data_IF_035368824797
#
_entry.id   IF_035368824797
#
_cell.length_a   1.000
_cell.length_b   1.000
_cell.length_c   1.000
_cell.angle_alpha   90.00
_cell.angle_beta   90.00
_cell.angle_gamma   90.00
#
_symmetry.space_group_name_H-M   'P 1'
#
loop_
_entity.id
_entity.type
_entity.pdbx_description
1 polymer ?
#
# COMPACT_ATOMS: atom_id res chain seq x y z
N UNK A 1 12.98 1.43 -13.55
CA UNK A 1 12.19 2.13 -12.66
C UNK A 1 12.08 3.82 -12.69
N UNK A 2 13.24 4.45 -13.45
CA UNK A 2 13.12 5.87 -13.14
C UNK A 2 12.98 6.26 -14.78
N UNK A 3 12.65 5.53 -15.51
CA UNK A 3 12.07 5.76 -17.24
C UNK A 3 10.89 5.63 -16.79
N UNK A 4 10.39 4.87 -15.74
CA UNK A 4 9.08 4.67 -15.71
C UNK A 4 7.77 5.19 -14.53
N UNK A 5 9.05 5.67 -13.67
CA UNK A 5 8.17 6.42 -12.29
C UNK A 5 7.95 7.68 -12.93
N UNK A 6 8.26 8.13 -14.04
CA UNK A 6 8.77 10.06 -14.56
C UNK A 6 9.75 10.43 -14.01
N UNK A 7 9.92 11.72 -14.08
CA UNK A 7 11.18 12.48 -13.54
C UNK A 7 10.61 12.56 -11.86
N UNK A 8 10.16 12.80 -11.30
CA UNK A 8 9.99 12.40 -9.76
C UNK A 8 10.97 12.12 -9.00
N UNK A 9 11.26 10.57 -9.66
CA UNK A 9 12.24 9.96 -8.57
C UNK A 9 13.46 10.85 -8.45
N UNK A 10 14.22 10.63 -7.26
CA UNK A 10 15.29 11.81 -7.21
C UNK A 10 16.57 10.59 -7.18
N UNK A 11 17.45 10.00 -8.35
CA UNK A 11 18.36 9.16 -8.93
C UNK A 11 19.60 8.71 -7.80
N UNK A 12 20.32 10.16 -6.82
CA UNK A 12 21.19 10.08 -6.18
C UNK A 12 20.05 9.34 -4.43
N UNK A 13 18.70 9.19 -4.18
CA UNK A 13 18.62 8.73 -3.27
C UNK A 13 18.22 7.40 -4.00
N UNK A 14 18.02 7.15 -4.92
CA UNK A 14 17.95 5.66 -5.83
C UNK A 14 18.85 4.89 -5.64
N UNK A 15 20.14 5.45 -6.15
CA UNK A 15 21.60 4.88 -6.29
C UNK A 15 21.85 4.55 -4.99
N UNK A 16 21.36 5.19 -4.05
CA UNK A 16 21.84 4.99 -2.54
C UNK A 16 21.39 4.44 -1.84
N UNK A 17 20.23 4.05 -1.85
CA UNK A 17 19.08 2.69 -1.85
C UNK A 17 19.94 1.84 -2.02
N UNK A 18 20.39 1.77 -3.65
CA UNK A 18 20.72 0.01 -4.20
C UNK A 18 22.50 -0.29 -3.55
N UNK A 19 22.76 0.67 -3.42
CA UNK A 19 24.15 0.68 -2.63
C UNK A 19 24.24 0.13 -1.31
N UNK A 20 23.14 0.44 -0.76
CA UNK A 20 22.88 0.66 1.05
C UNK A 20 21.83 -0.73 1.25
N UNK A 21 21.08 -1.44 0.51
CA UNK A 21 20.24 -2.43 0.30
C UNK A 21 21.13 -3.61 0.65
N UNK A 22 22.27 -3.68 -0.16
CA UNK A 22 23.33 -5.02 0.72
C UNK A 22 23.35 -5.26 1.42
N UNK A 23 23.80 -4.15 2.70
CA UNK A 23 24.45 -3.78 3.79
C UNK A 23 23.15 -5.00 4.71
N UNK A 24 21.87 -4.28 4.41
CA UNK A 24 20.63 -4.27 5.16
C UNK A 24 20.28 -6.05 5.71
N UNK A 25 20.42 -7.07 5.06
CA UNK A 25 20.76 -8.29 5.49
C UNK A 25 21.42 -8.12 6.51
N UNK A 26 22.76 -8.05 6.47
CA UNK A 26 23.98 -8.27 7.42
C UNK A 26 23.18 -7.73 8.61
N UNK A 27 22.71 -6.01 8.77
CA UNK A 27 22.53 -5.14 9.51
C UNK A 27 21.42 -6.14 10.34
N UNK A 28 20.05 -6.66 9.57
CA UNK A 28 19.10 -7.08 10.28
C UNK A 28 19.54 -8.02 11.29
N UNK A 29 20.55 -9.53 10.82
CA UNK A 29 20.86 -10.74 11.14
C UNK A 29 21.53 -10.42 12.34
N UNK A 30 22.35 -9.02 12.42
CA UNK A 30 23.56 -9.15 13.31
C UNK A 30 22.64 -8.51 14.88
N UNK A 31 21.41 -7.92 14.50
CA UNK A 31 20.38 -7.48 15.33
C UNK A 31 19.53 -8.48 16.26
N UNK A 32 19.41 -9.87 16.61
CA UNK A 32 19.09 -11.00 16.93
C UNK A 32 19.43 -12.46 16.50
N UNK A 33 19.99 -12.80 17.59
CA UNK A 33 20.83 -13.76 17.10
C UNK A 33 19.62 -15.09 17.00
N UNK A 34 20.16 -16.06 15.98
CA UNK A 34 19.20 -16.87 15.06
C UNK A 34 17.81 -16.51 14.36
N UNK A 35 18.23 -15.27 13.99
CA UNK A 35 17.28 -14.34 13.02
C UNK A 35 17.84 -15.18 11.88
N UNK A 36 16.83 -14.85 10.65
CA UNK A 36 17.01 -16.08 9.43
C UNK A 36 15.84 -15.11 8.38
N UNK A 37 16.69 -15.53 7.28
CA UNK A 37 15.99 -14.32 5.93
C UNK A 37 15.56 -15.57 4.87
N UNK A 38 13.96 -15.61 4.74
CA UNK A 38 13.94 -16.66 3.55
C UNK A 38 13.28 -15.92 2.23
N UNK A 39 13.79 -16.16 0.88
CA UNK A 39 13.37 -15.82 -0.36
C UNK A 39 12.11 -15.82 -0.62
N UNK A 40 10.95 -15.29 -0.75
CA UNK A 40 9.52 -15.37 -1.04
C UNK A 40 9.11 -14.94 -2.44
N UNK A 41 9.78 -14.67 -3.23
CA UNK A 41 9.45 -13.48 -4.22
C UNK A 41 10.24 -13.06 -5.14
N UNK A 42 10.35 -12.28 -6.30
CA UNK A 42 10.78 -11.79 -7.33
C UNK A 42 10.19 -10.39 -6.96
N UNK A 43 10.76 -9.58 -8.59
CA UNK A 43 10.24 -8.39 -8.66
C UNK A 43 8.83 -7.86 -8.34
N UNK A 44 8.04 -7.01 -8.59
CA UNK A 44 6.87 -6.77 -8.65
C UNK A 44 6.09 -6.40 -9.60
N UNK A 45 7.09 -6.10 -10.87
CA UNK A 45 6.77 -5.58 -11.85
C UNK A 45 7.73 -6.18 -12.90
N UNK A 46 7.01 -7.58 -13.19
CA UNK A 46 8.23 -8.53 -13.74
C UNK A 46 8.26 -8.11 -15.80
N UNK A 47 7.51 -7.27 -16.04
CA UNK A 47 7.66 -6.63 -17.64
C UNK A 47 8.99 -5.87 -17.57
N UNK A 48 9.17 -5.22 -16.31
CA UNK A 48 10.40 -3.94 -15.93
C UNK A 48 12.07 -4.81 -16.86
N UNK A 49 12.37 -4.02 -17.44
CA UNK A 49 13.75 -4.61 -17.35
C UNK A 49 14.61 -4.75 -16.28
N UNK A 50 15.88 -6.04 -16.48
CA UNK A 50 16.12 -6.20 -14.96
C UNK A 50 15.20 -6.54 -14.12
N UNK A 51 13.82 -6.87 -13.79
CA UNK A 51 13.15 -7.38 -13.12
C UNK A 51 13.43 -8.51 -12.61
N UNK A 52 14.14 -9.57 -13.35
CA UNK A 52 14.74 -11.13 -12.77
C UNK A 52 15.92 -10.65 -11.70
N UNK A 53 16.61 -10.14 -11.81
CA UNK A 53 17.53 -9.24 -10.41
C UNK A 53 17.15 -9.05 -9.64
N UNK A 54 15.73 -8.74 -9.19
CA UNK A 54 14.98 -8.39 -7.90
C UNK A 54 14.75 -9.68 -7.22
N UNK A 55 15.36 -9.87 -5.68
CA UNK A 55 15.13 -10.83 -5.05
C UNK A 55 13.91 -10.04 -3.76
N UNK A 56 12.93 -11.12 -2.96
CA UNK A 56 12.22 -10.57 -1.97
C UNK A 56 12.46 -11.48 -1.23
N UNK A 57 12.83 -10.63 0.60
CA UNK A 57 13.15 -11.60 1.40
C UNK A 57 12.22 -11.58 2.35
N UNK A 58 11.73 -12.35 3.11
CA UNK A 58 11.11 -12.09 4.62
C UNK A 58 12.39 -12.93 5.90
N UNK A 59 12.02 -12.02 6.62
CA UNK A 59 12.83 -11.39 7.91
C UNK A 59 12.31 -12.46 8.89
N UNK A 60 12.35 -13.24 9.59
CA UNK A 60 12.23 -14.40 10.25
C UNK A 60 13.02 -14.77 11.80
N UNK A 61 12.37 -14.51 12.73
CA UNK A 61 12.63 -14.60 14.30
C UNK A 61 11.89 -15.83 15.27
N UNK A 62 12.31 -16.24 15.92
CA UNK A 62 11.86 -17.28 16.87
C UNK A 62 10.84 -18.02 16.09
N UNK A 63 9.41 -17.90 16.42
CA UNK A 63 8.41 -18.06 15.83
C UNK A 63 7.57 -17.49 15.27
N UNK A 64 8.46 -16.11 14.66
CA UNK A 64 7.71 -14.73 14.07
C UNK A 64 8.16 -14.86 12.37
N UNK A 65 7.41 -14.48 12.22
CA UNK A 65 7.54 -14.21 10.75
C UNK A 65 6.99 -12.74 9.74
N UNK A 66 7.97 -11.96 8.74
CA UNK A 66 7.70 -10.79 8.41
C UNK A 66 7.74 -9.60 9.13
N UNK A 67 6.54 -9.08 9.34
CA UNK A 67 6.60 -7.58 9.74
C UNK A 67 6.47 -8.03 11.63
N UNK A 68 5.32 -8.86 12.14
CA UNK A 68 5.59 -9.17 13.59
C UNK A 68 7.15 -9.60 14.32
N UNK A 69 7.57 -10.40 13.30
CA UNK A 69 9.53 -10.77 13.69
C UNK A 69 10.61 -9.32 13.46
N UNK A 70 9.85 -8.48 12.60
CA UNK A 70 11.27 -7.44 12.51
C UNK A 70 10.44 -6.51 13.63
N UNK A 71 9.05 -6.49 13.79
CA UNK A 71 8.97 -5.29 15.08
C UNK A 71 9.55 -6.21 16.39
N UNK A 72 8.96 -7.14 16.48
CA UNK A 72 9.65 -8.22 18.03
C UNK A 72 11.28 -7.72 18.15
N UNK A 73 12.03 -8.20 17.00
CA UNK A 73 13.40 -7.83 16.89
C UNK A 73 13.42 -6.35 17.34
N UNK A 74 12.93 -5.59 17.03
CA UNK A 74 13.54 -3.69 17.04
C UNK A 74 13.08 -3.76 18.49
N UNK A 75 11.89 -3.95 18.80
CA UNK A 75 11.18 -3.81 20.60
C UNK A 75 12.32 -4.24 21.71
N UNK A 76 12.74 -5.48 21.11
CA UNK A 76 13.63 -6.12 21.67
C UNK A 76 15.00 -5.32 21.86
N UNK A 77 15.51 -4.87 20.76
CA UNK A 77 16.61 -4.17 20.81
C UNK A 77 16.97 -2.77 21.25
N UNK A 78 15.89 -2.38 20.76
CA UNK A 78 15.21 -0.72 21.62
C UNK A 78 15.20 -0.64 23.21
N UNK A 79 14.44 -1.55 23.98
CA UNK A 79 13.81 -1.52 24.64
C UNK A 79 14.63 -2.33 25.82
N UNK A 80 15.07 -4.06 25.17
CA UNK A 80 15.49 -4.46 26.15
C UNK A 80 16.82 -4.77 26.23
N UNK A 81 17.47 -3.96 25.10
CA UNK A 81 18.99 -4.55 25.08
C UNK A 81 19.61 -3.47 25.79
N UNK A 82 19.17 -2.39 24.57
CA UNK A 82 20.00 -0.81 24.40
C UNK A 82 19.47 -0.13 25.76
N UNK A 83 18.12 -0.40 26.14
CA UNK A 83 17.21 0.04 27.75
C UNK A 83 17.10 1.56 26.87
N UNK A 84 16.69 2.22 25.72
CA UNK A 84 16.17 3.46 25.03
C UNK A 84 14.75 4.00 25.68
N UNK A 85 14.82 4.73 25.95
CA UNK A 85 13.25 5.28 26.52
C UNK A 85 12.34 5.08 25.27
N UNK A 86 11.13 4.52 25.26
CA UNK A 86 9.84 4.57 24.73
C UNK A 86 8.56 5.18 25.81
N UNK A 87 8.40 6.27 25.25
CA UNK A 87 7.25 7.12 25.56
C UNK A 87 5.86 6.79 24.83
N UNK A 88 5.31 5.31 25.10
CA UNK A 88 4.19 5.37 24.89
C UNK A 88 2.97 6.16 25.35
N UNK A 89 1.50 6.58 24.16
CA UNK A 89 0.95 7.43 24.67
C UNK A 89 0.91 8.80 24.76
N UNK A 90 2.58 9.31 23.65
CA UNK A 90 2.78 10.53 23.83
C UNK A 90 2.50 11.16 23.09
N UNK A 91 2.03 11.32 21.88
CA UNK A 91 2.01 12.26 20.54
C UNK A 91 2.17 13.06 20.88
N UNK A 92 3.73 13.38 19.57
CA UNK A 92 3.95 14.41 19.19
C UNK A 92 3.03 15.39 18.34
N UNK A 93 3.28 16.58 18.75
CA UNK A 93 1.96 17.91 18.12
C UNK A 93 2.86 18.77 17.13
N UNK A 94 4.25 19.41 18.01
CA UNK A 94 4.92 20.08 17.18
C UNK A 94 6.71 20.31 17.50
N UNK A 95 7.09 20.46 16.40
CA UNK A 95 8.42 21.20 16.49
C UNK A 95 8.62 21.89 16.96
N UNK A 96 9.55 21.84 17.71
CA UNK A 96 10.52 23.01 18.41
C UNK A 96 11.75 23.47 17.83
N UNK A 97 11.71 25.25 17.59
CA UNK A 97 12.81 26.17 16.75
C UNK A 97 13.41 26.68 17.48
N UNK A 98 14.75 26.61 17.74
CA UNK A 98 15.42 27.61 18.13
C UNK A 98 16.48 28.16 16.89
N UNK A 99 16.97 29.20 16.77
CA UNK A 99 18.05 29.91 16.14
C UNK A 99 17.95 29.34 14.66
N UNK A 100 16.12 29.58 13.86
CA UNK A 100 16.16 28.07 12.28
C UNK A 100 16.31 26.50 12.35
N UNK A 101 17.35 26.34 13.96
CA UNK A 101 17.11 24.92 13.86
C UNK A 101 16.25 24.21 14.78
N UNK A 102 15.57 22.62 14.24
CA UNK A 102 14.94 22.19 15.27
C UNK A 102 15.67 21.34 16.59
N UNK A 103 15.47 21.69 17.78
CA UNK A 103 15.98 21.37 18.71
C UNK A 103 15.20 20.76 20.14
N UNK A 104 13.86 20.20 19.19
CA UNK A 104 12.90 19.27 20.07
C UNK A 104 11.80 18.85 19.66
N UNK A 105 10.41 18.64 20.50
CA UNK A 105 9.22 18.32 20.07
C UNK A 105 8.64 18.35 21.54
N UNK A 106 7.36 19.60 20.60
CA UNK A 106 6.42 19.51 21.79
C UNK A 106 5.47 18.14 22.13
N UNK A 107 5.34 17.27 22.78
CA UNK A 107 4.30 15.95 22.86
C UNK A 107 3.90 15.62 24.33
N UNK A 108 2.14 15.28 23.98
CA UNK A 108 1.80 15.27 25.31
C UNK A 108 0.26 14.35 25.15
N UNK A 109 -0.42 14.16 25.48
CA UNK A 109 -2.17 13.59 25.66
C UNK A 109 -3.07 14.87 26.41
N UNK A 110 -4.36 14.82 25.91
CA UNK A 110 -5.10 15.39 26.90
C UNK A 110 -4.94 16.88 27.45
N UNK A 111 -4.70 17.67 26.68
CA UNK A 111 -3.92 19.04 26.83
C UNK A 111 -2.42 19.20 27.98
N UNK A 112 -1.92 17.96 28.45
CA UNK A 112 -0.79 17.90 28.92
C UNK A 112 0.20 18.02 28.22
N UNK A 113 0.80 19.11 27.73
CA UNK A 113 1.92 19.12 26.96
C UNK A 113 3.48 19.41 27.58
N UNK A 114 4.05 18.51 26.84
CA UNK A 114 5.40 18.90 27.60
C UNK A 114 6.72 19.32 26.21
N UNK A 115 7.41 19.77 26.93
CA UNK A 115 8.36 20.18 25.31
C UNK A 115 9.75 18.99 26.00
N UNK A 116 10.23 18.48 24.93
CA UNK A 116 11.25 17.69 24.88
C UNK A 116 12.28 17.77 23.61
N UNK A 117 13.71 18.48 24.58
CA UNK A 117 14.91 18.86 24.05
C UNK A 117 15.73 17.25 23.49
N UNK A 118 15.84 17.97 22.23
CA UNK A 118 16.90 16.59 20.88
C UNK A 118 18.69 17.47 21.83
N UNK A 119 19.21 16.57 22.14
CA UNK A 119 20.70 17.33 22.34
C UNK A 119 21.43 17.25 20.55
N UNK A 120 20.53 16.31 19.57
CA UNK A 120 21.50 16.49 18.22
C UNK A 120 20.53 16.68 17.45
N UNK A 121 19.27 16.27 17.15
CA UNK A 121 18.29 16.30 16.00
C UNK A 121 17.26 15.30 16.49
N UNK A 122 15.89 15.51 15.69
CA UNK A 122 14.70 15.29 15.21
C UNK A 122 14.63 14.25 14.39
N UNK A 123 14.25 13.05 14.70
CA UNK A 123 14.00 12.33 13.27
C UNK A 123 12.45 12.05 13.41
N UNK A 124 11.92 12.30 12.36
CA UNK A 124 10.60 12.36 12.32
C UNK A 124 9.88 10.67 11.85
N UNK A 125 9.67 9.90 12.37
CA UNK A 125 9.00 8.28 11.14
C UNK A 125 7.52 8.19 11.68
N UNK A 126 6.77 8.82 11.49
CA UNK A 126 5.25 9.01 11.85
C UNK A 126 4.33 8.42 10.63
N UNK A 127 5.15 7.85 9.31
CA UNK A 127 4.21 7.08 8.69
C UNK A 127 3.46 8.17 7.49
N UNK A 128 2.63 7.80 6.87
CA UNK A 128 1.86 8.66 6.05
C UNK A 128 0.67 9.47 6.74
N UNK A 129 -0.55 9.32 5.43
CA UNK A 129 -1.71 9.96 6.27
C UNK A 129 -3.04 9.99 5.45
N UNK A 130 -2.68 7.76 5.11
CA UNK A 130 -4.21 7.55 4.75
C UNK A 130 -5.26 7.60 5.97
N UNK A 131 -4.95 7.83 6.47
CA UNK A 131 -5.91 8.16 7.54
C UNK A 131 -6.92 9.74 8.35
N UNK A 132 -5.55 10.29 7.60
CA UNK A 132 -6.22 12.19 7.01
C UNK A 132 -7.50 12.05 6.32
N UNK A 133 -8.94 12.66 6.30
CA UNK A 133 -9.75 12.87 5.86
C UNK A 133 -9.16 14.04 4.83
N UNK A 134 -8.62 14.85 5.78
CA UNK A 134 -8.01 16.33 5.31
C UNK A 134 -7.02 16.11 4.26
N UNK A 135 -6.22 15.34 4.40
CA UNK A 135 -5.27 15.15 3.40
C UNK A 135 -5.63 14.50 2.37
N UNK A 136 -6.61 13.72 2.39
CA UNK A 136 -7.16 12.50 1.33
C UNK A 136 -8.02 13.36 0.81
N UNK A 137 -8.65 14.17 0.88
CA UNK A 137 -9.52 15.39 0.29
C UNK A 137 -8.89 16.59 -0.22
N UNK A 138 -7.72 16.85 0.32
CA UNK A 138 -6.70 17.84 -0.75
C UNK A 138 -5.94 16.99 -2.25
N UNK A 139 -5.50 15.96 -1.74
CA UNK A 139 -4.57 15.22 -2.56
C UNK A 139 -4.95 13.79 -3.56
N UNK A 140 -6.54 13.72 -3.38
CA UNK A 140 -6.83 12.17 -4.05
C UNK A 140 -7.85 12.43 -4.68
N UNK A 141 -7.33 13.77 -5.42
CA UNK A 141 -8.61 14.38 -6.43
C UNK A 141 -9.82 13.73 -6.31
N UNK A 142 -10.82 13.98 -5.32
CA UNK A 142 -12.26 13.66 -5.06
C UNK A 142 -12.47 12.44 -5.03
N UNK A 143 -11.58 11.76 -5.43
CA UNK A 143 -11.97 9.98 -5.35
C UNK A 143 -11.87 9.47 -3.63
N UNK A 144 -12.90 8.23 -3.92
CA UNK A 144 -13.68 8.11 -2.92
C UNK A 144 -12.31 6.82 -2.76
N UNK A 145 -11.80 6.71 -1.49
CA UNK A 145 -10.24 5.94 -0.94
C UNK A 145 -10.75 5.90 0.37
N UNK A 146 -10.77 4.54 0.76
CA UNK A 146 -10.94 3.71 2.17
C UNK A 146 -9.84 3.69 2.40
N UNK A 147 -9.40 4.22 3.60
CA UNK A 147 -8.06 3.65 4.42
C UNK A 147 -7.78 1.91 4.53
N UNK A 148 -6.72 1.44 4.95
CA UNK A 148 -6.29 -0.14 5.00
C UNK A 148 -5.27 -0.07 5.35
N UNK A 149 -4.32 1.01 5.81
CA UNK A 149 -3.13 1.15 6.27
C UNK A 149 -2.98 0.92 7.75
N UNK A 150 -2.26 1.24 8.43
CA UNK A 150 -1.69 1.91 10.07
C UNK A 150 -2.44 2.91 10.19
N UNK A 151 -3.84 2.64 11.38
CA UNK A 151 -4.72 3.66 12.02
C UNK A 151 -4.04 5.02 12.13
N UNK A 152 -2.59 5.02 12.62
CA UNK A 152 -1.93 5.79 13.36
C UNK A 152 -1.26 6.82 12.32
N UNK A 153 -1.63 6.61 10.93
CA UNK A 153 -1.01 7.44 10.32
C UNK A 153 -1.90 8.60 9.29
N UNK A 154 -1.48 9.11 9.62
CA UNK A 154 -2.86 10.65 10.30
C UNK A 154 -2.28 11.82 10.02
N UNK A 155 -1.29 11.64 9.38
CA UNK A 155 0.09 13.02 8.61
C UNK A 155 0.26 14.10 9.73
N UNK A 156 0.29 13.20 10.62
CA UNK A 156 0.90 14.71 12.12
C UNK A 156 2.03 15.38 11.65
N UNK A 157 3.11 13.78 11.41
CA UNK A 157 4.56 14.52 11.08
C UNK A 157 4.80 14.94 9.66
N UNK A 158 3.72 14.88 8.83
CA UNK A 158 3.92 15.93 7.50
C UNK A 158 3.53 17.22 7.75
N UNK A 159 2.35 17.05 8.88
CA UNK A 159 1.82 19.39 8.77
C UNK A 159 3.10 19.69 9.93
N UNK A 160 3.56 18.56 10.71
CA UNK A 160 4.78 19.30 11.71
C UNK A 160 5.65 19.27 11.05
N UNK A 161 6.40 18.66 9.76
CA UNK A 161 7.46 19.24 9.00
C UNK A 161 7.18 20.24 8.25
N UNK A 162 6.19 20.63 7.44
CA UNK A 162 5.63 21.85 6.57
C UNK A 162 5.48 23.37 7.62
N UNK A 163 5.08 22.98 8.89
CA UNK A 163 4.80 24.57 9.67
C UNK A 163 6.27 25.09 9.84
N UNK A 164 7.69 23.80 9.79
CA UNK A 164 8.94 24.36 9.67
C UNK A 164 9.62 24.70 8.35
N UNK A 165 8.71 24.55 7.51
CA UNK A 165 9.58 24.95 5.97
C UNK A 165 9.37 23.84 5.19
N UNK A 166 9.40 22.47 5.69
CA UNK A 166 9.30 21.76 5.00
C UNK A 166 8.95 21.35 3.38
N UNK A 167 9.98 21.27 2.54
CA UNK A 167 9.09 20.67 0.68
C UNK A 167 8.33 19.74 0.67
N UNK A 168 7.09 19.45 0.14
CA UNK A 168 6.59 18.67 0.24
C UNK A 168 6.53 18.05 -1.43
N UNK A 169 6.60 15.98 -1.22
CA UNK A 169 6.74 15.66 -2.59
C UNK A 169 5.79 14.37 -2.44
N UNK A 170 5.18 13.71 -3.73
CA UNK A 170 4.64 12.55 -3.82
C UNK A 170 3.36 12.55 -3.22
N UNK A 171 2.67 13.26 -2.98
CA UNK A 171 1.81 13.74 -2.28
C UNK A 171 0.21 13.21 -3.17
N UNK A 172 0.49 12.87 -4.19
CA UNK A 172 -0.30 12.44 -4.95
C UNK A 172 0.09 10.82 -5.47
N UNK A 173 1.13 10.23 -4.96
CA UNK A 173 1.19 8.88 -5.28
C UNK A 173 1.08 7.97 -3.61
N UNK A 174 0.33 7.01 -4.16
CA UNK A 174 -0.23 5.69 -3.29
C UNK A 174 -0.18 4.02 -3.64
N UNK A 175 -0.21 3.84 -2.69
CA UNK A 175 0.18 2.08 -2.88
C UNK A 175 -1.74 1.75 -2.62
N UNK A 176 -2.27 1.22 -3.13
CA UNK A 176 -3.67 1.23 -3.06
C UNK A 176 -4.37 -0.06 -3.93
N UNK A 177 -4.61 -1.28 -3.79
CA UNK A 177 -5.00 -2.15 -4.21
C UNK A 177 -6.76 -1.77 -3.77
N UNK A 178 -7.50 -2.69 -4.76
CA UNK A 178 -8.92 -2.55 -4.94
C UNK A 178 -9.22 -3.88 -3.88
N UNK A 179 -10.26 -3.65 -2.75
CA UNK A 179 -10.61 -4.53 -1.93
C UNK A 179 -12.48 -4.50 -1.72
N UNK A 180 -12.68 -4.89 -0.58
CA UNK A 180 -14.03 -4.93 -0.67
C UNK A 180 -14.16 -5.12 0.92
N UNK A 181 -15.15 -3.84 1.60
CA UNK A 181 -15.80 -3.38 2.51
C UNK A 181 -16.74 -4.28 2.87
N UNK A 182 -16.06 -5.40 4.47
CA UNK A 182 -16.76 -6.15 5.12
C UNK A 182 -17.93 -5.21 5.68
N UNK A 183 -19.21 -5.43 5.88
CA UNK A 183 -19.95 -4.32 6.54
C UNK A 183 -20.37 -4.56 7.83
N UNK A 184 -20.16 -3.69 8.33
CA UNK A 184 -20.48 -3.68 10.10
C UNK A 184 -18.85 -4.02 10.67
N UNK A 185 -17.94 -3.74 10.10
CA UNK A 185 -16.56 -4.11 10.18
C UNK A 185 -15.94 -3.46 10.05
N UNK A 186 -14.87 -2.95 11.09
CA UNK A 186 -13.48 -2.32 10.24
C UNK A 186 -12.13 -2.86 9.88
N UNK A 187 -12.81 -3.67 8.42
CA UNK A 187 -12.23 -4.74 7.67
C UNK A 187 -12.39 -4.69 5.97
N UNK A 188 -11.18 -4.64 5.29
CA UNK A 188 -11.36 -4.60 4.19
C UNK A 188 -10.51 -6.17 3.55
N UNK A 189 -11.39 -6.76 2.78
CA UNK A 189 -10.85 -8.39 2.30
C UNK A 189 -10.39 -8.04 0.98
N UNK A 190 -9.12 -8.48 0.78
CA UNK A 190 -8.66 -8.84 -0.43
C UNK A 190 -9.33 -9.87 -1.72
N UNK A 191 -9.59 -9.47 -2.50
CA UNK A 191 -10.31 -10.31 -3.83
C UNK A 191 -9.47 -11.24 -4.24
N UNK A 192 -9.75 -12.56 -4.67
CA UNK A 192 -8.52 -13.42 -4.92
C UNK A 192 -9.51 -13.05 -6.96
N UNK A 193 -8.43 -13.36 -7.93
CA UNK A 193 -8.74 -13.39 -9.06
C UNK A 193 -8.84 -14.87 -9.48
N UNK A 194 -10.34 -15.10 -9.60
CA UNK A 194 -10.42 -16.58 -10.30
C UNK A 194 -10.16 -16.75 -12.03
N UNK A 195 -9.99 -17.75 -12.77
CA UNK A 195 -9.57 -17.70 -13.55
C UNK A 195 -11.05 -17.64 -14.49
N UNK A 196 -12.24 -17.97 -13.79
CA UNK A 196 -13.93 -17.60 -14.19
C UNK A 196 -14.24 -16.46 -13.79
N UNK A 197 -13.63 -15.05 -13.62
CA UNK A 197 -13.81 -13.97 -12.88
C UNK A 197 -12.85 -12.99 -14.00
N UNK A 198 -13.25 -11.52 -13.63
CA UNK A 198 -12.81 -11.22 -14.40
C UNK A 198 -13.52 -9.33 -13.48
N UNK A 199 -12.97 -8.29 -13.71
CA UNK A 199 -13.31 -6.89 -13.33
C UNK A 199 -14.01 -5.95 -14.54
N UNK A 200 -14.89 -5.28 -13.79
CA UNK A 200 -16.17 -4.61 -14.67
C UNK A 200 -16.51 -3.19 -13.74
N UNK A 201 -16.41 -2.24 -14.37
CA UNK A 201 -16.71 -0.48 -14.34
C UNK A 201 -18.50 -0.75 -14.21
N UNK A 202 -18.71 0.43 -14.24
CA UNK A 202 -20.46 0.80 -13.50
C UNK A 202 -21.29 0.45 -15.12
N UNK A 203 -19.97 0.49 -16.10
CA UNK A 203 -20.48 0.71 -17.64
C UNK A 203 -21.09 -0.96 -17.66
N UNK A 204 -20.43 -1.84 -17.13
CA UNK A 204 -20.35 -3.17 -16.85
C UNK A 204 -19.39 -3.98 -18.07
N UNK A 205 -18.22 -2.86 -18.62
CA UNK A 205 -17.02 -3.01 -18.72
C UNK A 205 -16.07 -3.61 -18.52
N UNK A 206 -14.99 -4.53 -18.85
CA UNK A 206 -13.73 -4.47 -18.23
C UNK A 206 -12.78 -3.67 -18.92
N UNK A 207 -11.38 -2.93 -17.72
CA UNK A 207 -11.24 -2.06 -18.46
C UNK A 207 -9.54 -2.58 -17.91
N UNK A 208 -9.17 -3.46 -17.41
CA UNK A 208 -7.88 -4.23 -17.88
C UNK A 208 -7.50 -5.57 -17.69
N UNK A 209 -6.28 -5.72 -17.80
CA UNK A 209 -5.88 -7.13 -17.64
C UNK A 209 -5.68 -7.04 -15.41
N UNK A 210 -6.43 -8.13 -14.82
CA UNK A 210 -6.35 -7.98 -13.90
C UNK A 210 -5.61 -8.97 -13.22
N UNK A 211 -4.47 -10.15 -14.03
CA UNK A 211 -3.30 -10.59 -13.56
C UNK A 211 -2.39 -10.31 -14.03
N UNK A 212 -1.77 -9.13 -15.03
CA UNK A 212 -0.84 -8.43 -15.19
C UNK A 212 -0.94 -7.22 -14.09
N UNK A 213 -1.47 -6.84 -13.37
CA UNK A 213 -1.60 -5.21 -12.63
C UNK A 213 -1.11 -5.57 -11.26
N UNK A 214 0.47 -5.25 -10.93
CA UNK A 214 1.00 -4.85 -9.11
C UNK A 214 -0.55 -4.73 -8.57
N UNK A 215 -0.72 -5.09 -7.80
CA UNK A 215 -1.79 -5.02 -6.83
C UNK A 215 -1.45 -3.74 -6.02
N UNK A 216 -0.33 -2.84 -5.86
CA UNK A 216 -0.09 -1.51 -5.63
C UNK A 216 -0.47 -0.64 -6.36
N UNK A 217 -0.84 -0.74 -7.21
CA UNK A 217 -1.19 -0.07 -8.42
C UNK A 217 -2.18 0.07 -9.01
N UNK A 218 -3.26 -1.18 -8.29
CA UNK A 218 -4.70 -0.86 -8.72
C UNK A 218 -5.34 0.21 -9.19
N UNK A 219 -5.19 0.98 -7.76
CA UNK A 219 -5.89 2.91 -8.55
C UNK A 219 -5.65 3.39 -9.38
N UNK A 220 -4.50 3.08 -10.13
CA UNK A 220 -3.98 4.13 -11.50
C UNK A 220 -5.24 3.27 -12.87
N UNK A 221 -5.98 2.00 -12.43
CA UNK A 221 -6.78 1.78 -13.40
C UNK A 221 -7.88 2.23 -12.92
N UNK A 222 -8.83 2.70 -11.78
CA UNK A 222 -9.67 2.72 -11.68
C UNK A 222 -9.53 4.63 -11.21
N UNK A 223 -8.21 5.07 -11.95
CA UNK A 223 -8.39 7.07 -11.68
C UNK A 223 -8.84 6.87 -12.97
N UNK A 224 -9.91 7.17 -13.10
CA UNK A 224 -10.66 7.67 -14.83
C UNK A 224 -11.68 8.66 -14.15
N UNK A 225 -11.74 9.95 -13.79
CA UNK A 225 -12.82 11.01 -13.84
C UNK A 225 -13.52 11.19 -15.24
N UNK A 226 -14.95 10.90 -15.29
CA UNK A 226 -15.59 11.34 -16.19
C UNK A 226 -15.80 12.92 -15.96
N UNK A 227 -15.49 13.79 -17.01
CA UNK A 227 -15.90 15.68 -16.80
C UNK A 227 -17.13 15.25 -17.11
N UNK A 228 -17.66 14.58 -17.77
CA UNK A 228 -19.32 14.75 -18.23
C UNK A 228 -20.05 14.61 -17.33
N UNK A 229 -20.41 13.44 -16.58
CA UNK A 229 -20.80 13.19 -15.54
C UNK A 229 -20.71 13.03 -14.02
N UNK A 230 -19.67 14.00 -14.00
CA UNK A 230 -18.44 14.71 -13.00
C UNK A 230 -18.58 13.15 -11.92
N UNK A 231 -17.87 12.20 -12.11
CA UNK A 231 -17.79 10.71 -11.75
C UNK A 231 -17.01 10.03 -12.37
N UNK A 232 -16.77 9.11 -11.12
CA UNK A 232 -15.27 8.16 -11.35
C UNK A 232 -16.04 6.42 -11.99
N UNK A 233 -16.51 6.36 -13.05
CA UNK A 233 -16.71 5.30 -13.55
C UNK A 233 -17.02 3.85 -12.99
N UNK A 234 -15.26 4.07 -12.69
CA UNK A 234 -14.35 2.36 -12.49
C UNK A 234 -14.32 2.38 -10.90
N UNK A 235 -15.00 3.46 -10.35
CA UNK A 235 -14.80 3.32 -8.38
C UNK A 235 -16.47 3.81 -7.54
N UNK A 236 -17.53 2.43 -7.50
CA UNK A 236 -17.23 0.99 -7.28
C UNK A 236 -16.27 0.34 -8.95
N UNK A 237 -15.89 -0.55 -8.73
CA UNK A 237 -15.66 -1.70 -9.85
C UNK A 237 -16.52 -3.02 -9.21
N UNK A 238 -16.38 -3.78 -9.75
CA UNK A 238 -17.07 -5.04 -9.43
C UNK A 238 -16.18 -6.18 -9.74
N UNK A 239 -15.78 -7.20 -8.97
CA UNK A 239 -15.40 -8.80 -9.47
C UNK A 239 -16.57 -9.20 -10.20
N UNK A 240 -16.78 -9.63 -11.09
CA UNK A 240 -17.82 -10.62 -11.70
C UNK A 240 -16.97 -12.35 -11.72
N UNK A 241 -18.12 -13.26 -11.00
CA UNK A 241 -17.18 -14.41 -11.38
C UNK A 241 -18.42 -15.65 -11.49
N UNK A 242 -17.81 -16.52 -11.59
CA UNK A 242 -19.25 -17.56 -11.49
C UNK A 242 -18.97 -19.07 -10.37
N UNK A 243 -20.00 -19.53 -10.55
CA UNK A 243 -20.68 -20.57 -9.47
C UNK A 243 -19.17 -21.85 -8.92
N UNK A 244 -18.43 -21.62 -10.13
CA UNK A 244 -17.33 -22.85 -10.47
C UNK A 244 -16.34 -22.18 -9.19
N UNK A 245 -16.26 -20.78 -9.48
CA UNK A 245 -15.31 -20.02 -8.59
C UNK A 245 -15.48 -20.17 -7.26
N UNK A 246 -17.16 -19.51 -7.49
CA UNK A 246 -17.75 -19.76 -5.80
C UNK A 246 -17.66 -21.05 -4.42
N UNK A 247 -17.41 -22.01 -5.52
CA UNK A 247 -17.62 -23.62 -4.96
C UNK A 247 -15.83 -24.05 -4.56
N UNK A 248 -15.34 -23.26 -5.13
CA UNK A 248 -13.79 -23.49 -5.47
C UNK A 248 -12.95 -23.15 -3.94
N UNK A 249 -13.40 -22.32 -3.12
CA UNK A 249 -12.85 -21.94 -1.89
C UNK A 249 -13.26 -20.77 -1.73
N UNK A 250 -12.95 -20.21 -0.92
CA UNK A 250 -13.19 -18.24 -0.02
C UNK A 250 -12.44 -17.35 -1.29
N UNK A 251 -13.64 -16.38 -2.21
CA UNK A 251 -13.18 -16.01 -3.03
C UNK A 251 -12.47 -14.61 -2.97
N UNK A 252 -12.26 -14.10 -1.56
CA UNK A 252 -11.54 -13.59 -1.06
C UNK A 252 -10.74 -13.69 0.66
N UNK A 253 -9.80 -13.97 0.59
CA UNK A 253 -8.86 -14.28 1.44
C UNK A 253 -9.07 -13.01 2.39
N UNK A 254 -8.66 -13.64 4.04
CA UNK A 254 -8.19 -12.82 4.82
C UNK A 254 -6.55 -12.37 4.44
N UNK A 255 -6.18 -10.77 4.12
CA UNK A 255 -5.11 -10.44 3.91
C UNK A 255 -3.99 -10.50 5.35
N UNK A 256 -3.91 -11.91 5.67
CA UNK A 256 -3.17 -12.38 6.81
C UNK A 256 -1.77 -10.99 6.62
N UNK A 257 -1.61 -10.64 7.43
CA UNK A 257 -0.17 -10.00 8.29
C UNK A 257 -0.23 -9.15 7.59
N UNK A 258 -0.61 -8.68 6.29
CA UNK A 258 0.91 -7.03 5.95
C UNK A 258 -0.51 -6.14 5.56
N UNK A 259 -1.96 -6.64 5.60
CA UNK A 259 -2.60 -5.81 5.42
C UNK A 259 -2.82 -5.21 7.11
N UNK A 260 -2.33 -3.93 7.33
CA UNK A 260 -3.36 -3.37 8.71
C UNK A 260 -3.87 -3.92 9.42
N UNK A 261 -5.06 -3.39 9.94
CA UNK A 261 -5.54 -3.20 10.73
C UNK A 261 -6.81 -3.88 10.72
N UNK A 262 -6.93 -4.97 11.45
CA UNK A 262 -8.35 -6.20 11.11
C UNK A 262 -9.10 -5.86 12.36
N UNK A 263 -10.43 -5.95 12.75
CA UNK A 263 -11.36 -6.15 13.66
C UNK A 263 -11.42 -8.05 13.94
N UNK A 264 -10.43 -8.56 13.68
CA UNK A 264 -10.69 -10.34 13.64
C UNK A 264 -11.86 -10.47 12.59
N UNK A 265 -11.82 -9.98 11.00
CA UNK A 265 -12.69 -11.07 10.47
C UNK A 265 -11.92 -11.97 9.90
N UNK A 266 -12.12 -13.50 9.78
CA UNK A 266 -12.06 -13.89 8.98
C UNK A 266 -13.43 -14.61 7.90
N UNK A 267 -13.00 -14.60 6.44
CA UNK A 267 -14.07 -14.93 5.52
C UNK A 267 -14.66 -16.12 5.51
N UNK A 268 -15.36 -16.49 5.08
CA UNK A 268 -16.29 -18.14 5.36
C UNK A 268 -15.30 -18.76 4.38
N UNK A 269 -14.82 -20.23 4.47
CA UNK A 269 -13.89 -21.31 3.92
C UNK A 269 -15.17 -21.45 2.30
N UNK A 270 -16.26 -21.30 2.54
CA UNK A 270 -17.64 -21.81 1.29
C UNK A 270 -18.14 -20.42 0.97
N UNK A 271 -17.84 -19.32 1.68
CA UNK A 271 -18.53 -18.41 1.02
C UNK A 271 -19.78 -17.81 1.47
N UNK A 272 -20.78 -18.48 2.14
CA UNK A 272 -21.72 -18.71 3.12
C UNK A 272 -22.01 -17.57 3.30
N UNK A 273 -20.97 -17.19 4.78
CA UNK A 273 -21.37 -16.03 5.50
C UNK A 273 -21.61 -14.86 4.91
N UNK A 274 -20.67 -14.54 3.90
CA UNK A 274 -20.70 -13.74 3.03
C UNK A 274 -21.80 -13.25 1.64
N UNK A 275 -22.45 -14.49 1.39
CA UNK A 275 -23.69 -14.34 0.12
C UNK A 275 -24.81 -14.46 1.55
N UNK A 276 -24.92 -14.83 2.70
CA UNK A 276 -25.95 -14.80 3.77
C UNK A 276 -25.77 -13.26 3.72
N UNK A 277 -25.33 -12.44 4.07
CA UNK A 277 -24.49 -11.49 4.57
C UNK A 277 -24.84 -10.28 3.15
N UNK A 278 -25.18 -10.65 1.81
CA UNK A 278 -25.32 -9.79 1.08
C UNK A 278 -23.98 -9.07 0.31
N UNK A 279 -22.70 -9.74 1.24
CA UNK A 279 -21.41 -8.87 0.53
C UNK A 279 -21.28 -9.52 -0.92
N UNK A 280 -21.41 -11.28 -0.94
CA UNK A 280 -21.53 -11.60 -2.15
C UNK A 280 -22.78 -11.54 -2.98
N UNK A 281 -23.02 -10.94 -4.16
CA UNK A 281 -24.15 -10.55 -4.85
C UNK A 281 -24.61 -11.67 -5.97
N UNK A 282 -25.97 -12.31 -6.11
CA UNK A 282 -25.78 -12.98 -7.72
C UNK A 282 -26.83 -13.05 -8.45
N UNK A 283 -27.00 -13.32 -9.41
CA UNK A 283 -28.40 -13.28 -10.42
C UNK A 283 -27.90 -14.78 -11.48
N UNK A 284 -28.86 -15.14 -11.83
CA UNK A 284 -28.84 -16.25 -12.27
C UNK A 284 -28.57 -16.16 -14.32
N UNK A 285 -28.76 -14.32 -14.74
CA UNK A 285 -28.36 -13.79 -15.55
C UNK A 285 -27.62 -12.39 -15.37
N UNK A 286 -26.96 -12.37 -16.71
CA UNK A 286 -26.26 -11.33 -16.44
C UNK A 286 -27.19 -9.55 -16.34
N UNK A 287 -28.30 -9.84 -16.87
CA UNK A 287 -29.06 -8.77 -16.72
C UNK A 287 -29.72 -8.75 -15.31
N UNK A 288 -29.87 -9.90 -14.74
CA UNK A 288 -30.51 -9.67 -13.08
C UNK A 288 -29.30 -9.38 -12.06
N UNK A 289 -28.05 -10.00 -12.56
CA UNK A 289 -26.93 -9.72 -11.71
C UNK A 289 -26.70 -8.00 -11.72
N UNK A 290 -26.70 -7.76 -12.92
CA UNK A 290 -26.35 -6.07 -13.33
C UNK A 290 -27.72 -5.42 -12.67
N UNK A 291 -28.69 -5.53 -12.94
CA UNK A 291 -29.82 -5.17 -11.90
C UNK A 291 -29.53 -4.64 -10.30
N UNK A 292 -28.96 -5.98 -9.73
CA UNK A 292 -28.57 -6.14 -8.32
C UNK A 292 -27.68 -5.26 -7.78
N UNK A 293 -26.45 -5.06 -8.87
CA UNK A 293 -24.93 -4.36 -8.28
C UNK A 293 -25.72 -3.18 -9.03
N UNK A 294 -26.22 -2.58 -9.55
CA UNK A 294 -26.72 -1.25 -10.16
C UNK A 294 -25.85 -1.03 -11.40
N UNK A 295 -25.60 -2.06 -12.11
CA UNK A 295 -24.55 -1.23 -13.47
C UNK A 295 -25.48 -1.16 -14.90
N UNK A 296 -24.78 -1.18 -16.10
CA UNK A 296 -25.45 -1.38 -17.21
C UNK A 296 -25.50 -2.77 -17.38
N UNK A 297 -26.49 -3.57 -17.51
CA UNK A 297 -26.69 -5.13 -18.36
C UNK A 297 -26.58 -5.12 -19.59
N UNK A 298 -26.33 -4.49 -20.21
CA UNK A 298 -26.19 -4.93 -22.08
C UNK A 298 -24.97 -4.60 -21.70
N UNK A 299 -24.17 -3.84 -21.49
CA UNK A 299 -22.93 -3.72 -21.00
C UNK A 299 -22.33 -4.62 -20.40
N UNK A 300 -22.83 -5.69 -19.51
CA UNK A 300 -22.23 -6.40 -18.47
C UNK A 300 -22.56 -8.03 -19.50
N UNK A 301 -23.63 -7.73 -19.90
CA UNK A 301 -24.10 -9.41 -20.81
C UNK A 301 -23.18 -8.96 -22.35
N UNK A 302 -22.41 -8.13 -23.15
CA UNK A 302 -22.10 -7.92 -23.80
C UNK A 302 -20.14 -8.46 -23.66
N UNK A 303 -19.81 -7.76 -22.20
CA UNK A 303 -18.32 -8.11 -21.84
C UNK A 303 -18.51 -9.46 -21.56
N UNK A 304 -19.57 -10.46 -20.79
CA UNK A 304 -19.52 -11.74 -20.33
C UNK A 304 -19.53 -12.45 -22.06
N UNK A 305 -20.00 -12.02 -23.06
CA UNK A 305 -19.90 -12.96 -24.31
C UNK A 305 -18.74 -12.98 -24.90
N UNK A 306 -18.55 -11.71 -24.90
CA UNK A 306 -16.85 -11.57 -25.21
C UNK A 306 -15.63 -12.38 -25.02
N UNK A 307 -15.87 -12.12 -23.21
CA UNK A 307 -14.73 -13.11 -22.68
C UNK A 307 -15.09 -14.40 -23.05
N UNK A 308 -16.09 -15.02 -23.13
CA UNK A 308 -16.46 -16.65 -23.11
C UNK A 308 -15.95 -16.62 -24.21
N UNK A 309 -16.06 -16.07 -25.68
CA UNK A 309 -15.37 -16.10 -26.84
C UNK A 309 -13.91 -15.87 -26.94
N UNK A 310 -13.69 -14.92 -26.43
CA UNK A 310 -12.04 -14.84 -26.86
C UNK A 310 -11.59 -16.20 -25.71
N UNK A 311 -11.93 -16.60 -24.76
CA UNK A 311 -11.33 -18.01 -23.81
C UNK A 311 -11.90 -19.32 -24.86
N UNK A 312 -12.44 -19.15 -25.95
CA UNK A 312 -12.86 -20.03 -26.39
C UNK A 312 -11.79 -20.30 -28.19
N UNK A 313 -11.81 -18.86 -27.86
CA UNK A 313 -10.88 -18.52 -28.91
C UNK A 313 -9.22 -19.02 -28.22
N UNK A 314 -8.79 -18.67 -26.76
CA UNK A 314 -7.81 -19.00 -26.53
C UNK A 314 -6.61 -17.35 -26.59
N UNK A 315 -7.83 -16.21 -26.73
CA UNK A 315 -7.67 -15.31 -26.73
C UNK A 315 -8.24 -14.18 -25.82
N UNK A 316 -7.76 -13.07 -25.29
CA UNK A 316 -8.37 -12.07 -24.31
C UNK A 316 -8.18 -10.91 -25.02
N UNK A 317 -9.38 -9.87 -25.08
CA UNK A 317 -8.40 -9.01 -25.94
C UNK A 317 -8.30 -7.54 -24.50
N UNK A 318 -8.01 -7.88 -24.03
CA UNK A 318 -7.05 -7.31 -22.52
C UNK A 318 -5.84 -8.13 -22.56
N UNK A 319 -5.29 -8.93 -22.95
CA UNK A 319 -4.33 -9.62 -23.29
C UNK A 319 -3.60 -10.51 -22.14
N UNK A 320 -4.91 -11.07 -21.24
CA UNK A 320 -4.85 -12.06 -20.21
C UNK A 320 -4.72 -13.26 -20.59
N UNK A 321 -3.57 -13.76 -20.40
CA UNK A 321 -3.41 -15.18 -20.82
C UNK A 321 -3.92 -16.33 -20.41
N UNK A 322 -3.95 -17.54 -21.06
CA UNK A 322 -5.10 -18.58 -20.74
C UNK A 322 -4.27 -19.19 -20.18
N UNK A 323 -3.36 -19.06 -19.92
CA UNK A 323 -2.41 -20.06 -18.70
C UNK A 323 -1.09 -19.62 -18.38
N UNK A 324 -0.51 -19.91 -17.51
CA UNK A 324 0.73 -19.44 -16.69
C UNK A 324 1.57 -20.60 -17.54
N UNK A 325 3.03 -19.99 -17.06
CA UNK A 325 4.17 -20.77 -17.73
C UNK A 325 4.32 -22.53 -17.12
N UNK A 326 3.55 -22.25 -15.99
CA UNK A 326 3.00 -23.87 -15.55
C UNK A 326 2.47 -24.45 -15.83
N UNK A 327 1.63 -24.44 -16.60
CA UNK A 327 -0.02 -24.36 -17.12
C UNK A 327 -0.57 -24.68 -16.48
N UNK A 328 -0.76 -23.57 -15.41
CA UNK A 328 -2.17 -23.46 -14.26
C UNK A 328 -3.18 -22.45 -15.87
N UNK A 329 -4.02 -22.70 -15.55
CA UNK A 329 -5.19 -21.94 -16.03
C UNK A 329 -5.48 -20.65 -15.37
N UNK A 330 -5.25 -19.51 -16.55
CA UNK A 330 -5.56 -17.76 -15.19
C UNK A 330 -6.73 -17.58 -16.28
N UNK A 331 -7.45 -18.42 -17.52
CA UNK A 331 -8.79 -17.68 -18.13
C UNK A 331 -9.77 -18.96 -18.57
N UNK A 332 -10.96 -18.63 -17.58
CA UNK A 332 -11.59 -19.65 -18.07
C UNK A 332 -13.08 -18.85 -18.11
N UNK A 333 -14.42 -19.95 -19.19
CA UNK A 333 -15.45 -18.81 -19.34
C UNK A 333 -16.55 -18.89 -17.92
N UNK A 334 -17.50 -17.96 -18.36
CA UNK A 334 -18.34 -17.92 -16.65
C UNK A 334 -19.15 -18.69 -17.08
N UNK A 335 -19.68 -19.68 -16.22
CA UNK A 335 -21.15 -20.22 -16.46
C UNK A 335 -22.00 -20.30 -15.39
N UNK A 336 -23.11 -20.79 -15.83
CA UNK A 336 -24.26 -21.03 -14.81
C UNK A 336 -24.49 -19.78 -14.13
N UNK A 337 -24.79 -20.04 -12.84
CA UNK A 337 -24.97 -18.59 -11.78
C UNK A 337 -23.75 -17.77 -11.68
N UNK A 338 -24.12 -16.56 -11.81
CA UNK A 338 -22.78 -15.64 -11.84
C UNK A 338 -23.35 -14.50 -10.26
N UNK A 339 -21.72 -14.25 -10.20
CA UNK A 339 -21.81 -13.63 -8.81
C UNK A 339 -21.11 -12.19 -8.81
N UNK A 340 -21.22 -11.38 -8.16
CA UNK A 340 -20.06 -9.88 -8.03
C UNK A 340 -20.18 -9.63 -6.69
N UNK A 341 -18.86 -9.26 -6.45
CA UNK A 341 -18.47 -8.70 -5.39
C UNK A 341 -17.77 -7.34 -5.55
N UNK A 342 -18.74 -6.09 -5.00
CA UNK A 342 -17.87 -4.47 -4.77
C UNK A 342 -16.43 -4.52 -4.54
N UNK A 343 -15.60 -3.65 -5.77
CA UNK A 343 -14.37 -3.52 -5.26
C UNK A 343 -14.03 -1.85 -4.83
N UNK A 344 -13.27 -1.65 -3.97
CA UNK A 344 -13.43 0.17 -4.05
C UNK A 344 -12.03 0.27 -3.70
N UNK A 345 -10.99 1.23 -3.77
CA UNK A 345 -10.04 1.44 -3.67
C UNK A 345 -9.32 1.64 -2.30
N UNK A 346 -8.48 0.82 -2.26
CA UNK A 346 -7.96 0.66 -0.90
C UNK A 346 -7.14 0.37 -0.53
N UNK A 347 -6.56 2.23 0.05
CA UNK A 347 -5.52 2.77 0.58
C UNK A 347 -4.23 2.42 1.58
N UNK A 348 -3.39 1.23 1.02
CA UNK A 348 -2.65 0.57 1.92
C UNK A 348 -1.75 1.63 2.53
N UNK A 349 -0.86 2.73 1.77
CA UNK A 349 -0.23 3.14 1.78
C UNK A 349 0.38 4.68 1.26
N UNK A 350 0.30 5.92 1.68
CA UNK A 350 0.94 7.30 0.95
C UNK A 350 2.61 6.99 0.38
N UNK A 351 3.05 7.70 -0.39
CA UNK A 351 4.11 7.46 0.01
C UNK A 351 4.41 9.61 -0.47
N UNK A 352 3.90 10.06 -0.20
CA UNK A 352 3.87 11.44 0.22
C UNK A 352 4.11 12.36 1.97
N UNK A 353 5.05 13.03 1.67
CA UNK A 353 5.66 14.09 2.65
C UNK A 353 6.97 14.95 2.37
N UNK A 354 7.90 14.80 3.20
CA UNK A 354 8.56 15.96 3.64
C UNK A 354 9.64 15.12 2.85
N UNK A 355 10.39 16.38 1.38
CA UNK A 355 11.79 15.82 1.04
C UNK A 355 12.82 15.41 1.44
N UNK A 356 13.84 15.03 1.57
CA UNK A 356 15.19 14.48 2.27
C UNK A 356 16.03 14.20 1.41
N UNK A 357 17.39 14.62 1.64
CA UNK A 357 18.44 13.89 0.94
C UNK A 357 18.98 12.57 1.73
N UNK A 358 20.61 12.53 0.59
CA UNK A 358 20.74 10.53 0.74
C UNK A 358 20.94 10.67 2.70
N UNK A 359 21.20 11.71 3.74
CA UNK A 359 21.43 11.69 4.79
C UNK A 359 20.07 11.31 5.57
N UNK A 360 18.73 11.54 4.81
CA UNK A 360 17.70 11.74 5.53
C UNK A 360 17.14 13.70 6.29
N UNK A 361 17.83 14.49 5.51
CA UNK A 361 17.98 15.67 6.13
C UNK A 361 16.66 16.24 5.60
N UNK A 362 15.70 16.73 6.30
CA UNK A 362 14.68 17.71 5.82
C UNK A 362 15.27 18.55 5.13
N UNK A 363 14.58 18.73 3.47
CA UNK A 363 14.85 19.92 3.13
C UNK A 363 13.69 21.06 3.07
N UNK A 364 14.41 22.40 2.65
CA UNK A 364 12.71 23.60 2.57
C UNK A 364 12.52 23.47 0.94
N UNK A 365 11.81 24.60 0.68
CA UNK A 365 11.71 24.83 -0.86
C UNK A 365 12.18 25.29 -1.27
N UNK A 366 13.52 25.71 -1.05
CA UNK A 366 14.99 25.93 -1.90
C UNK A 366 15.71 25.11 -2.09
N UNK A 367 15.50 23.81 -1.60
CA UNK A 367 16.42 22.52 -1.74
C UNK A 367 17.63 22.71 -0.44
N UNK A 368 17.64 23.65 0.14
CA UNK A 368 18.12 23.55 1.87
C UNK A 368 18.32 22.83 2.98
N UNK A 369 19.04 22.36 3.54
CA UNK A 369 18.20 21.40 4.70
C UNK A 369 17.83 22.50 6.05
N UNK A 370 16.65 21.91 6.36
CA UNK A 370 16.24 22.43 7.57
C UNK A 370 16.88 22.06 8.99
N UNK A 371 18.28 22.84 9.29
CA UNK A 371 18.99 22.09 10.36
C UNK A 371 18.32 21.02 11.27
N UNK A 372 18.72 20.15 11.91
CA UNK A 372 18.57 19.14 13.27
C UNK A 372 17.01 18.53 13.01
N UNK A 373 16.39 18.46 11.47
CA UNK A 373 15.35 17.82 11.14
C UNK A 373 16.06 16.26 10.06
N UNK A 374 15.10 15.46 10.21
CA UNK A 374 15.61 14.52 9.62
C UNK A 374 14.49 13.76 9.68
N UNK A 375 14.14 12.95 8.48
CA UNK A 375 12.76 12.23 7.89
C UNK A 375 13.35 10.72 7.40
N UNK A 376 12.47 9.10 7.91
CA UNK A 376 12.68 8.39 7.52
C UNK A 376 11.13 7.21 7.19
N UNK A 377 11.65 6.76 6.25
CA UNK A 377 10.49 5.25 5.99
C UNK A 377 8.81 6.35 4.98
N UNK A 378 7.94 5.74 5.24
CA UNK A 378 6.81 5.82 4.48
C UNK A 378 6.67 7.49 4.21
N UNK A 379 6.92 8.41 5.26
CA UNK A 379 6.57 10.04 5.33
C UNK A 379 7.90 10.84 4.05
N UNK A 380 6.80 10.64 3.01
CA UNK A 380 8.12 11.52 2.06
C UNK A 380 8.66 10.59 1.39
N UNK A 381 8.52 9.21 1.14
CA UNK A 381 9.45 8.30 0.18
C UNK A 381 9.77 8.74 -0.98
N UNK A 382 10.99 8.34 -0.90
CA UNK A 382 11.39 8.14 -2.47
C UNK A 382 11.06 7.64 -3.26
N UNK A 383 10.02 6.59 -3.11
CA UNK A 383 8.96 5.98 -4.36
C UNK A 383 7.89 6.72 -5.04
N UNK A 384 7.74 7.09 -6.51
CA UNK A 384 6.47 8.24 -6.40
C UNK A 384 5.34 6.85 -6.97
N UNK A 385 5.10 7.12 -8.12
CA UNK A 385 3.91 6.54 -8.55
C UNK A 385 3.82 4.91 -9.01
N UNK A 386 5.54 4.28 -8.96
CA UNK A 386 5.63 2.97 -9.32
C UNK A 386 6.91 3.03 -7.99
N UNK A 387 6.69 1.53 -7.61
CA UNK A 387 7.81 0.78 -6.76
C UNK A 387 7.41 -0.87 -6.77
N UNK A 388 8.78 -1.15 -6.49
CA UNK A 388 8.73 -2.43 -6.54
C UNK A 388 8.35 -3.40 -5.38
N UNK A 389 7.59 -3.96 -5.32
CA UNK A 389 7.09 -5.03 -4.04
C UNK A 389 8.39 -4.94 -2.76
N UNK A 390 8.07 -4.73 -1.46
CA UNK A 390 8.86 -5.13 -0.46
C UNK A 390 9.75 -3.89 -0.15
N UNK A 391 9.84 -2.86 -1.44
CA UNK A 391 10.41 -1.50 -1.30
C UNK A 391 9.82 -0.58 0.26
N UNK A 392 8.69 -0.55 -0.16
CA UNK A 392 8.37 0.58 0.75
C UNK A 392 8.32 0.03 2.46
N UNK A 393 9.19 -1.12 3.04
CA UNK A 393 9.87 -2.09 4.01
C UNK A 393 10.60 -1.85 3.44
N UNK A 394 11.51 -2.01 2.79
CA UNK A 394 13.26 -1.91 2.79
C UNK A 394 13.76 -0.52 3.06
N UNK A 395 12.41 0.27 2.48
CA UNK A 395 13.39 1.96 2.27
C UNK A 395 13.41 2.38 3.46
N UNK A 396 12.66 2.09 4.78
CA UNK A 396 12.76 2.60 6.05
C UNK A 396 13.83 2.33 6.65
N UNK A 397 14.19 0.49 6.42
CA UNK A 397 15.22 0.16 6.88
C UNK A 397 16.52 0.92 6.65
N UNK A 398 16.58 1.31 5.45
CA UNK A 398 17.72 1.71 4.97
C UNK A 398 18.48 2.77 5.19
N UNK A 399 16.82 4.02 5.17
CA UNK A 399 16.92 5.38 5.44
C UNK A 399 16.83 5.69 6.95
N UNK A 400 16.10 4.43 7.70
CA UNK A 400 16.45 4.74 9.11
C UNK A 400 17.21 4.81 9.77
N UNK A 401 18.43 3.45 9.09
CA UNK A 401 20.02 3.79 8.79
C UNK A 401 21.03 5.04 9.07
N UNK A 402 20.60 5.42 8.01
CA UNK A 402 21.09 6.36 7.44
C UNK A 402 21.04 7.88 8.06
N UNK A 403 19.62 7.92 8.13
CA UNK A 403 19.16 8.99 8.97
C UNK A 403 19.87 8.98 10.40
N UNK A 404 19.87 7.99 11.26
CA UNK A 404 20.34 7.75 12.22
C UNK A 404 21.78 7.90 13.05
N UNK A 405 22.70 7.42 11.32
CA UNK A 405 23.94 8.02 11.50
C UNK A 405 24.08 9.32 11.60
N UNK A 406 23.44 9.88 10.71
CA UNK A 406 23.85 11.20 10.47
C UNK A 406 23.15 12.41 11.56
N UNK A 407 22.52 12.06 12.17
CA UNK A 407 21.78 12.37 13.48
C UNK A 407 22.92 12.61 14.31
N UNK A 408 23.15 11.20 14.64
CA UNK A 408 24.33 11.00 15.78
C UNK A 408 25.80 12.03 15.29
N UNK A 409 26.47 12.11 14.17
CA UNK A 409 27.28 12.78 13.63
C UNK A 409 27.20 14.36 14.02
N UNK A 410 25.84 15.12 14.22
CA UNK A 410 25.38 16.17 14.02
C UNK A 410 26.14 16.83 15.39
N UNK A 411 26.70 18.02 15.62
CA UNK A 411 27.28 19.27 16.94
C UNK A 411 26.20 19.11 17.62
N UNK A 412 26.53 18.57 19.26
CA UNK A 412 25.59 19.03 20.12
C UNK A 412 25.20 20.53 20.37
#
# INVERSE_FOLDING_TARGET
TFEYAGSEMDQELLRTFVDQIVEQRGFLLGMAEGSRMGRYGGAGFPTLPHADTIDKYTFMWKELSAGPALFAMYHNAVVNLRKIPVRYNTPAVRLIVDGGRVVGIQAGKEGVLKNYRAKKAVILACGGYEYSSEMLSNFAKGMKIHALGCPGNTGDGIKMAQAVGAKLWHMTAYSCPLGTIVPGKKAIASCNMPASGFWVDQNGKRFVNEKSIDTHTCLYAVDLFDPIKHSYPRIPAYLIFDEKALKAGPVAGGITGWLGYREGYIWSKDNSVELKAGLIKSGRTPEELAKVIGIDAEGLKATIAEWNKGVAEGKDALGRPMKNAKGAVLSAPLEGTLYAIELVPSLLNTQGGPRRNVKGQVLNAYGEVIPGLYVAGEMGSMWGHIYQGACNNAEPLVFGRLAGKAAAAEKA
#
